data_IF_853461945418
#
_entry.id   IF_853461945418
#
_cell.length_a   1.000
_cell.length_b   1.000
_cell.length_c   1.000
_cell.angle_alpha   90.00
_cell.angle_beta   90.00
_cell.angle_gamma   90.00
#
_symmetry.space_group_name_H-M   'P 1'
#
loop_
_entity.id
_entity.type
_entity.pdbx_description
1 polymer ?
#
# COMPACT_ATOMS: atom_id res chain seq x y z
N UNK A 1 20.33 5.01 -27.53
CA UNK A 1 19.31 5.56 -26.75
C UNK A 1 19.37 6.53 -27.01
N UNK A 2 17.91 7.35 -27.64
CA UNK A 2 17.45 8.21 -27.84
C UNK A 2 17.62 9.25 -26.36
N UNK A 3 18.15 10.03 -25.87
CA UNK A 3 18.31 10.81 -24.96
C UNK A 3 16.95 11.74 -24.50
N UNK A 4 16.19 11.81 -25.11
CA UNK A 4 14.95 12.52 -24.92
C UNK A 4 13.44 11.66 -24.83
N UNK A 5 13.78 10.29 -25.69
CA UNK A 5 13.15 8.94 -24.92
C UNK A 5 12.88 8.88 -23.78
N UNK A 6 14.42 8.62 -23.12
CA UNK A 6 14.69 7.92 -21.86
C UNK A 6 14.39 9.20 -20.64
N UNK A 7 14.51 10.12 -20.85
CA UNK A 7 14.46 11.23 -20.15
C UNK A 7 13.10 11.70 -20.13
N UNK A 8 12.01 11.62 -20.91
CA UNK A 8 10.58 11.26 -20.79
C UNK A 8 10.11 10.27 -20.24
N UNK A 9 10.35 9.01 -20.39
CA UNK A 9 10.05 7.65 -19.92
C UNK A 9 10.52 7.91 -18.31
N UNK A 10 11.66 8.60 -17.72
CA UNK A 10 11.98 8.65 -16.33
C UNK A 10 10.81 9.48 -15.78
N UNK A 11 10.07 10.47 -16.39
CA UNK A 11 9.65 11.57 -15.73
C UNK A 11 8.51 10.71 -15.80
N UNK A 12 7.69 10.13 -16.57
CA UNK A 12 6.20 9.01 -16.39
C UNK A 12 6.67 8.09 -15.15
N UNK A 13 7.83 7.24 -15.29
CA UNK A 13 8.09 6.75 -14.32
C UNK A 13 7.85 7.25 -12.33
N UNK A 14 8.36 8.87 -12.47
CA UNK A 14 8.53 9.33 -11.35
C UNK A 14 7.34 9.84 -11.02
N UNK A 15 6.52 10.42 -11.80
CA UNK A 15 4.87 10.78 -11.94
C UNK A 15 4.07 9.45 -10.80
N UNK A 16 4.41 8.12 -11.83
CA UNK A 16 4.03 7.07 -11.31
C UNK A 16 4.29 6.18 -9.57
N UNK A 17 5.63 6.84 -9.77
CA UNK A 17 6.22 7.08 -8.06
C UNK A 17 5.71 7.71 -7.17
N UNK A 18 5.38 9.18 -7.68
CA UNK A 18 4.44 9.96 -6.74
C UNK A 18 2.93 9.40 -6.28
N UNK A 19 2.86 8.43 -7.10
CA UNK A 19 1.30 8.20 -7.26
C UNK A 19 0.04 9.17 -8.37
N UNK A 20 0.83 9.63 -8.94
CA UNK A 20 0.17 10.64 -9.87
C UNK A 20 0.25 10.00 -11.27
N UNK A 21 -1.16 9.44 -11.68
CA UNK A 21 -1.43 8.65 -12.20
C UNK A 21 -1.61 9.63 -13.23
N UNK A 22 -2.59 10.39 -13.59
CA UNK A 22 -3.16 11.37 -14.72
C UNK A 22 -2.09 11.97 -15.54
N UNK A 23 -1.06 12.42 -14.02
CA UNK A 23 0.31 13.14 -14.82
C UNK A 23 1.05 12.10 -15.75
N UNK A 24 1.46 10.88 -14.84
CA UNK A 24 1.94 9.56 -15.87
C UNK A 24 1.37 9.29 -17.33
N UNK A 25 -0.23 9.54 -17.12
CA UNK A 25 -1.24 9.59 -18.37
C UNK A 25 -0.41 10.45 -19.83
N UNK A 26 -0.28 11.87 -19.17
CA UNK A 26 -0.08 12.83 -19.79
C UNK A 26 0.98 12.38 -20.66
N UNK A 27 2.15 12.06 -19.37
CA UNK A 27 3.44 12.07 -20.07
C UNK A 27 3.14 10.76 -20.98
N UNK A 28 3.11 9.53 -21.00
CA UNK A 28 3.21 8.55 -21.90
C UNK A 28 2.50 9.32 -23.30
N UNK A 29 1.27 9.79 -22.82
CA UNK A 29 0.52 9.55 -24.01
C UNK A 29 1.63 11.40 -25.43
N UNK A 30 1.67 12.36 -24.29
CA UNK A 30 3.47 13.05 -25.23
C UNK A 30 4.13 11.92 -25.51
N UNK A 31 4.79 10.82 -24.84
CA UNK A 31 5.68 10.45 -25.76
C UNK A 31 5.22 9.00 -26.57
N UNK A 32 4.11 9.13 -26.62
CA UNK A 32 3.90 8.24 -27.67
C UNK A 32 2.86 9.06 -29.50
N UNK A 33 2.98 10.04 -28.87
CA UNK A 33 2.50 10.93 -29.99
C UNK A 33 3.94 11.56 -30.48
N UNK A 34 5.26 11.92 -29.74
CA UNK A 34 5.74 13.15 -30.01
C UNK A 34 6.93 12.05 -30.77
N UNK A 35 7.52 11.01 -30.16
CA UNK A 35 8.89 10.05 -30.31
C UNK A 35 8.46 9.11 -31.20
N UNK A 36 7.13 8.76 -31.69
CA UNK A 36 6.89 7.42 -31.93
C UNK A 36 8.04 6.52 -32.80
N UNK A 37 8.57 7.46 -34.22
CA UNK A 37 9.27 6.87 -34.84
C UNK A 37 10.82 6.75 -34.01
N UNK A 38 10.80 7.53 -33.04
CA UNK A 38 12.45 7.26 -32.21
C UNK A 38 11.73 5.82 -31.25
N UNK A 39 10.86 4.92 -31.22
CA UNK A 39 10.71 3.76 -30.43
C UNK A 39 10.79 2.79 -31.03
N UNK A 40 11.32 1.81 -30.18
CA UNK A 40 11.50 0.32 -30.94
C UNK A 40 10.14 -0.18 -30.57
N UNK A 41 9.66 -1.00 -31.39
CA UNK A 41 8.75 -2.17 -30.31
C UNK A 41 8.50 -2.28 -29.44
N UNK A 42 9.74 -2.90 -28.68
CA UNK A 42 9.93 -3.43 -27.28
C UNK A 42 9.22 -1.84 -26.66
N UNK A 43 9.42 -1.10 -26.72
CA UNK A 43 9.76 -0.03 -25.81
C UNK A 43 7.77 0.51 -26.07
N UNK A 44 7.83 0.62 -27.36
CA UNK A 44 6.55 0.72 -27.45
C UNK A 44 5.51 0.07 -27.40
N UNK A 45 5.33 -1.05 -26.83
CA UNK A 45 4.59 -1.94 -26.21
C UNK A 45 4.39 -1.80 -25.11
N UNK A 46 5.45 -1.58 -24.32
CA UNK A 46 5.82 -1.30 -22.65
C UNK A 46 4.58 0.02 -22.56
N UNK A 47 5.08 1.04 -23.26
CA UNK A 47 4.46 2.49 -22.98
C UNK A 47 2.99 2.46 -23.04
N UNK A 48 2.78 1.35 -24.54
CA UNK A 48 1.01 1.45 -24.34
C UNK A 48 0.31 0.54 -23.08
N UNK A 49 1.53 -0.60 -22.80
CA UNK A 49 1.09 -1.48 -21.59
C UNK A 49 0.86 -0.33 -20.32
N UNK A 50 1.62 0.34 -20.02
CA UNK A 50 1.81 1.27 -19.04
C UNK A 50 1.37 2.18 -19.28
N UNK A 51 0.55 3.00 -19.84
CA UNK A 51 -0.45 4.07 -20.35
C UNK A 51 -1.96 3.11 -19.82
N UNK A 52 -1.94 2.14 -20.79
CA UNK A 52 -3.38 1.32 -20.30
C UNK A 52 -3.63 1.38 -18.87
N UNK A 53 -2.62 0.73 -18.05
CA UNK A 53 -2.41 0.37 -16.68
C UNK A 53 -2.79 1.91 -15.53
N UNK A 54 -2.55 2.99 -16.06
CA UNK A 54 -2.67 4.24 -15.54
C UNK A 54 -3.76 4.78 -16.00
N UNK A 55 -4.14 4.50 -16.81
CA UNK A 55 -5.55 5.11 -17.60
C UNK A 55 -6.62 4.40 -16.66
N UNK A 56 -6.71 2.95 -16.31
CA UNK A 56 -7.81 2.61 -15.39
C UNK A 56 -7.53 2.77 -13.84
N UNK A 57 -5.97 2.96 -13.44
CA UNK A 57 -5.81 4.02 -12.39
C UNK A 57 -6.58 4.93 -11.85
N UNK A 58 -6.28 5.89 -13.31
CA UNK A 58 -7.34 7.01 -12.75
C UNK A 58 -8.57 6.60 -12.68
N UNK A 59 -9.26 5.98 -13.30
CA UNK A 59 -10.93 5.61 -13.30
C UNK A 59 -11.52 5.33 -11.48
N UNK A 60 -10.11 4.06 -11.54
CA UNK A 60 -10.19 3.52 -9.85
C UNK A 60 -9.83 4.40 -8.88
N UNK A 61 -8.94 5.41 -9.46
CA UNK A 61 -8.94 6.65 -7.79
C UNK A 61 -10.27 7.49 -8.10
N UNK A 62 -10.93 7.48 -9.04
CA UNK A 62 -12.57 8.28 -8.71
C UNK A 62 -13.28 7.82 -7.41
N UNK A 63 -13.38 6.48 -8.05
CA UNK A 63 -14.27 5.36 -6.69
C UNK A 63 -13.04 5.78 -5.32
N UNK A 64 -11.83 5.83 -5.36
CA UNK A 64 -11.17 6.05 -3.79
C UNK A 64 -11.52 7.41 -3.76
N UNK A 65 -11.84 8.16 -4.45
CA UNK A 65 -12.12 9.69 -3.62
C UNK A 65 -13.61 10.09 -3.06
N UNK A 66 -14.23 8.50 -3.63
CA UNK A 66 -15.79 8.76 -2.71
C UNK A 66 -15.67 8.41 -1.70
N UNK A 67 -15.11 7.01 -1.76
CA UNK A 67 -14.86 6.26 -0.62
C UNK A 67 -13.80 7.19 0.55
N UNK A 68 -13.19 8.11 0.21
CA UNK A 68 -12.27 9.17 1.24
C UNK A 68 -13.52 10.09 1.42
N UNK A 69 -14.22 10.75 0.60
CA UNK A 69 -15.45 11.69 1.24
C UNK A 69 -16.32 10.64 2.69
N UNK A 70 -16.42 9.33 1.93
CA UNK A 70 -17.11 8.67 2.97
C UNK A 70 -16.88 8.55 4.70
N UNK A 71 -15.19 8.48 3.96
CA UNK A 71 -14.71 7.81 5.23
C UNK A 71 -14.37 9.36 6.28
N UNK A 72 -14.47 11.04 5.87
CA UNK A 72 -14.29 11.72 6.41
C UNK A 72 -15.41 12.35 7.34
N UNK A 73 -16.66 11.35 7.09
CA UNK A 73 -17.49 11.92 8.22
C UNK A 73 -17.28 10.97 9.16
N UNK A 74 -16.42 9.68 8.82
CA UNK A 74 -16.88 8.93 9.51
C UNK A 74 -15.46 8.60 10.86
N UNK A 75 -15.78 8.29 12.17
CA UNK A 75 -14.76 7.85 13.34
C UNK A 75 -14.06 6.56 12.97
N UNK A 76 -12.93 6.97 12.15
CA UNK A 76 -12.33 5.31 11.47
C UNK A 76 -11.20 5.18 12.22
N UNK A 77 -10.80 4.06 12.85
CA UNK A 77 -9.71 3.71 13.88
C UNK A 77 -8.11 4.58 13.12
N UNK A 78 -7.38 4.48 13.92
CA UNK A 78 -6.10 4.78 13.33
C UNK A 78 -4.66 4.16 13.82
N UNK A 79 -4.02 3.67 13.36
CA UNK A 79 -2.64 3.32 13.71
C UNK A 79 -1.59 4.22 13.50
N UNK A 80 -0.92 4.96 14.32
CA UNK A 80 -0.08 5.68 14.51
C UNK A 80 1.45 4.72 15.06
N UNK A 81 2.23 4.70 13.75
CA UNK A 81 3.69 3.72 13.66
C UNK A 81 4.61 4.66 13.76
N UNK A 82 5.16 4.67 15.06
CA UNK A 82 6.73 5.45 15.31
C UNK A 82 7.77 4.36 14.46
N UNK A 83 8.81 5.47 13.58
CA UNK A 83 9.96 4.86 13.57
C UNK A 83 11.38 5.58 13.71
N UNK A 84 12.47 5.09 13.36
CA UNK A 84 13.58 5.38 13.39
C UNK A 84 14.10 6.55 11.88
N UNK A 85 12.46 6.89 11.14
CA UNK A 85 12.57 7.33 10.20
C UNK A 85 11.70 8.89 10.38
N UNK A 86 10.81 8.64 11.32
CA UNK A 86 9.20 9.70 11.56
C UNK A 86 8.13 8.75 12.07
N UNK A 87 6.92 9.62 12.38
CA UNK A 87 5.87 9.21 12.37
C UNK A 87 4.87 8.95 11.38
N UNK A 88 4.69 7.73 10.92
CA UNK A 88 3.63 7.26 10.12
C UNK A 88 2.17 7.05 10.68
N UNK A 89 0.95 7.99 10.05
CA UNK A 89 -0.49 7.58 10.32
C UNK A 89 -1.10 7.38 9.35
N UNK A 90 -2.00 5.86 9.19
CA UNK A 90 -2.32 4.66 9.47
C UNK A 90 -3.99 5.09 9.49
N UNK A 91 -5.01 5.59 8.88
CA UNK A 91 -6.53 5.68 9.16
C UNK A 91 -7.15 4.07 8.53
N UNK A 92 -7.60 3.21 9.07
CA UNK A 92 -8.14 2.04 9.01
C UNK A 92 -9.51 1.63 8.44
N UNK A 93 -9.78 1.22 7.59
CA UNK A 93 -10.88 1.17 6.93
C UNK A 93 -12.13 -0.57 7.35
N UNK A 94 -12.69 0.23 8.87
CA UNK A 94 -13.09 -0.52 9.99
C UNK A 94 -14.34 -0.96 9.09
N UNK A 95 -15.06 -0.36 8.22
CA UNK A 95 -16.33 -1.00 7.76
C UNK A 95 -16.11 -1.96 6.13
N UNK A 96 -15.26 -1.97 6.03
CA UNK A 96 -14.56 -2.75 4.70
C UNK A 96 -13.81 -3.88 5.30
N UNK A 97 -12.90 -4.44 6.53
CA UNK A 97 -12.24 -4.80 7.05
C UNK A 97 -12.49 -4.77 8.40
N UNK A 98 -13.20 -5.16 8.67
CA UNK A 98 -13.85 -5.35 10.47
C UNK A 98 -12.87 -6.21 11.02
N UNK A 99 -12.78 -7.62 10.95
CA UNK A 99 -11.90 -8.87 11.76
C UNK A 99 -10.63 -8.46 11.73
N UNK A 100 -10.00 -7.41 10.23
CA UNK A 100 -8.68 -7.16 10.17
C UNK A 100 -8.09 -5.87 10.82
N UNK A 101 -9.33 -5.62 11.00
CA UNK A 101 -9.46 -4.02 12.08
C UNK A 101 -8.89 -4.30 13.18
N UNK A 102 -9.53 -5.52 13.10
CA UNK A 102 -9.94 -5.88 15.24
C UNK A 102 -8.61 -6.25 15.39
N UNK A 103 -8.20 -7.51 14.27
CA UNK A 103 -6.63 -7.88 14.70
C UNK A 103 -5.52 -6.76 14.99
N UNK A 104 -5.28 -5.72 13.90
CA UNK A 104 -4.33 -4.61 14.03
C UNK A 104 -4.36 -4.17 15.04
N UNK A 105 -5.79 -3.70 15.72
CA UNK A 105 -5.83 -2.81 16.92
C UNK A 105 -5.77 -3.72 18.25
N UNK A 106 -6.17 -4.95 18.48
CA UNK A 106 -5.24 -5.69 19.15
C UNK A 106 -4.28 -6.27 18.86
N UNK A 107 -3.12 -5.94 18.36
CA UNK A 107 -1.88 -5.67 18.14
C UNK A 107 -1.05 -4.96 18.63
N UNK A 108 -1.66 -3.82 18.01
CA UNK A 108 -1.28 -2.61 18.75
C UNK A 108 -1.42 -2.35 20.08
N UNK A 109 -2.56 -2.90 20.92
CA UNK A 109 -2.39 -2.85 22.29
C UNK A 109 -1.63 -3.25 23.06
N UNK A 110 -1.64 -4.63 22.52
CA UNK A 110 -0.67 -5.69 23.26
C UNK A 110 0.72 -5.24 22.73
N UNK A 111 1.24 -4.29 22.12
CA UNK A 111 2.22 -3.59 21.74
C UNK A 111 3.13 -4.87 20.96
N UNK A 112 2.74 -5.54 19.77
CA UNK A 112 3.18 -6.75 19.67
C UNK A 112 4.15 -5.56 18.23
N UNK A 113 4.16 -5.44 17.91
CA UNK A 113 4.62 -4.06 16.78
C UNK A 113 5.89 -3.56 17.62
N UNK A 114 5.94 -3.16 18.71
CA UNK A 114 7.07 -2.51 19.32
C UNK A 114 8.39 -3.56 19.43
N UNK A 115 9.60 -2.73 18.45
CA UNK A 115 10.82 -3.21 18.08
C UNK A 115 11.36 -3.80 16.77
N UNK A 116 9.60 -4.63 16.47
CA UNK A 116 9.81 -5.26 14.77
C UNK A 116 10.14 -4.28 13.67
N UNK A 117 10.86 -4.59 12.45
CA UNK A 117 11.01 -4.19 11.74
C UNK A 117 10.33 -4.25 10.46
N UNK A 118 10.77 -2.99 9.61
CA UNK A 118 10.24 -3.55 8.31
C UNK A 118 11.53 -4.23 7.28
N UNK A 119 11.12 -5.34 7.45
CA UNK A 119 12.41 -6.25 6.50
C UNK A 119 11.95 -6.92 5.18
N UNK A 120 11.31 -6.44 4.55
CA UNK A 120 11.36 -6.22 3.45
C UNK A 120 10.63 -4.83 2.56
N UNK A 121 11.81 -3.98 2.01
CA UNK A 121 11.31 -2.58 1.41
C UNK A 121 11.79 -2.58 -0.10
N UNK A 122 11.03 -2.74 -0.94
CA UNK A 122 11.11 -2.42 -2.35
C UNK A 122 10.94 -0.61 -3.03
N UNK A 123 11.69 -0.14 -3.28
CA UNK A 123 11.73 1.03 -3.35
C UNK A 123 10.83 1.06 -4.71
N UNK A 124 9.65 2.02 -4.85
CA UNK A 124 8.38 1.94 -6.51
C UNK A 124 7.89 0.59 -6.06
N UNK A 125 7.52 0.08 -5.13
CA UNK A 125 6.31 -1.12 -4.57
C UNK A 125 5.71 -1.16 -3.42
N UNK A 126 6.35 -1.55 -2.18
CA UNK A 126 5.89 -1.78 -0.83
C UNK A 126 7.09 -0.99 0.22
N UNK A 127 6.60 -1.20 1.05
CA UNK A 127 7.41 -1.28 2.80
C UNK A 127 6.35 -2.40 3.66
N UNK A 128 6.95 -3.73 3.58
CA UNK A 128 6.70 -4.67 4.40
C UNK A 128 7.10 -4.67 5.79
N UNK A 129 6.27 -4.63 6.76
CA UNK A 129 6.57 -4.90 8.32
C UNK A 129 6.02 -5.71 9.51
N UNK A 130 5.97 -5.62 10.21
CA UNK A 130 5.38 -6.57 11.01
C UNK A 130 5.52 -7.95 11.64
N UNK A 131 6.77 -8.26 10.81
CA UNK A 131 7.06 -9.84 11.37
C UNK A 131 7.85 -9.91 12.58
N UNK A 132 7.39 -10.87 13.51
CA UNK A 132 8.43 -11.21 14.98
C UNK A 132 9.48 -11.69 14.69
N UNK A 133 9.91 -12.75 13.75
CA UNK A 133 11.36 -13.52 13.35
C UNK A 133 11.89 -12.08 12.47
N UNK A 134 11.59 -11.17 12.09
CA UNK A 134 11.72 -10.03 11.31
C UNK A 134 12.56 -10.68 9.78
N UNK A 135 11.90 -12.02 9.19
CA UNK A 135 12.51 -12.39 8.08
C UNK A 135 11.21 -12.77 7.12
N UNK A 136 10.38 -12.24 7.61
CA UNK A 136 8.80 -12.71 6.68
C UNK A 136 8.15 -14.15 7.02
N UNK A 137 8.51 -14.55 8.11
CA UNK A 137 8.03 -16.11 8.13
C UNK A 137 7.54 -15.85 9.78
N UNK A 138 7.64 -14.71 10.34
CA UNK A 138 7.01 -14.76 11.75
C UNK A 138 5.47 -14.56 11.65
N UNK A 139 4.51 -15.03 12.78
CA UNK A 139 3.26 -15.06 12.89
C UNK A 139 3.04 -14.38 14.49
N UNK A 140 1.51 -14.39 14.65
CA UNK A 140 1.09 -13.36 16.17
C UNK A 140 1.10 -15.23 16.70
N UNK A 141 0.86 -16.40 16.02
CA UNK A 141 0.21 -17.63 16.19
C UNK A 141 -1.68 -17.77 15.93
N UNK A 142 -1.76 -16.84 15.00
CA UNK A 142 -2.91 -17.40 14.66
C UNK A 142 -3.17 -16.97 13.32
N UNK A 143 -4.14 -17.06 12.35
CA UNK A 143 -4.08 -16.56 11.08
C UNK A 143 -6.05 -15.60 10.97
N UNK A 144 -6.13 -14.90 10.36
CA UNK A 144 -7.54 -14.25 9.64
C UNK A 144 -8.02 -15.24 8.36
N UNK A 145 -9.26 -15.00 8.56
CA UNK A 145 -9.46 -15.28 7.04
C UNK A 145 -9.76 -14.04 6.36
N UNK A 146 -9.36 -14.55 4.72
CA UNK A 146 -9.21 -13.13 4.03
C UNK A 146 -10.43 -12.64 4.11
N UNK A 147 -10.82 -10.92 4.28
CA UNK A 147 -11.69 -10.21 3.95
C UNK A 147 -11.83 -9.50 2.23
N UNK A 148 -13.00 -9.35 1.20
CA UNK A 148 -12.71 -9.15 0.24
C UNK A 148 -12.44 -7.65 0.16
N UNK A 149 -11.46 -7.36 -0.40
CA UNK A 149 -11.21 -5.84 -0.41
C UNK A 149 -12.57 -5.44 -1.58
N UNK A 150 -13.19 -4.04 -0.51
CA UNK A 150 -13.38 -3.48 -2.16
C UNK A 150 -12.92 -2.63 -2.33
N UNK A 151 -11.77 -1.96 -1.84
CA UNK A 151 -10.96 -0.75 -2.39
C UNK A 151 -9.93 -1.75 -3.39
N UNK A 152 -9.00 -0.46 -4.20
CA UNK A 152 -7.53 -0.90 -4.76
C UNK A 152 -6.72 -0.32 -4.48
N UNK A 153 -5.33 -0.66 -4.84
CA UNK A 153 -3.85 -0.61 -4.23
C UNK A 153 -3.51 0.30 -4.62
N UNK A 154 -3.33 1.50 -3.81
CA UNK A 154 -2.85 2.48 -4.90
C UNK A 154 -1.55 3.12 -3.72
N UNK A 155 -0.97 4.07 -4.23
CA UNK A 155 0.34 4.83 -3.37
C UNK A 155 -0.93 5.08 -1.87
N UNK A 156 -0.15 5.10 -0.87
CA UNK A 156 -0.46 5.15 0.41
C UNK A 156 -1.29 4.15 1.50
N UNK A 157 -1.69 3.23 0.11
CA UNK A 157 -2.30 2.11 0.82
C UNK A 157 -1.68 1.12 1.47
N UNK A 158 -2.79 0.76 3.18
CA UNK A 158 -2.05 -0.24 3.79
C UNK A 158 -2.96 -1.19 3.85
N UNK A 159 -2.17 -2.28 3.71
CA UNK A 159 -2.49 -3.46 3.65
C UNK A 159 -2.30 -4.71 4.41
N UNK A 160 -2.45 -6.29 4.54
CA UNK A 160 -2.15 -7.38 4.72
C UNK A 160 -1.30 -7.88 3.96
N UNK A 161 -0.34 -8.28 4.40
CA UNK A 161 0.69 -9.44 3.91
C UNK A 161 0.02 -11.04 4.26
N UNK A 162 0.04 -12.06 3.52
CA UNK A 162 -0.20 -13.05 3.56
C UNK A 162 1.10 -14.78 2.64
N UNK A 163 0.97 -15.89 2.96
CA UNK A 163 1.66 -16.39 2.56
C UNK A 163 0.98 -16.61 0.98
N UNK A 164 0.91 -17.78 0.02
CA UNK A 164 0.37 -18.02 -1.08
C UNK A 164 -0.85 -18.57 -1.01
N UNK A 165 -0.85 -19.31 0.73
CA UNK A 165 -2.20 -19.78 1.05
C UNK A 165 -3.30 -18.79 1.42
N UNK A 166 -4.91 -18.77 0.87
CA UNK A 166 -5.90 -17.94 1.46
C UNK A 166 -6.04 -18.11 2.72
N UNK A 167 -6.49 -17.09 3.41
CA UNK A 167 -6.64 -17.17 5.31
C UNK A 167 -5.27 -17.58 5.73
N UNK A 168 -4.22 -17.00 5.37
CA UNK A 168 -2.93 -16.70 5.82
C UNK A 168 -2.05 -15.73 6.32
N UNK A 169 -3.04 -14.75 6.70
CA UNK A 169 -2.96 -13.20 7.07
C UNK A 169 -2.86 -13.81 8.74
N UNK A 170 -1.76 -12.57 9.04
CA UNK A 170 -1.37 -12.49 10.64
C UNK A 170 -1.77 -11.09 11.30
N UNK A 171 -0.21 -10.68 11.27
CA UNK A 171 0.69 -9.95 11.57
C UNK A 171 1.26 -8.75 10.56
N UNK A 172 1.40 -9.39 9.63
CA UNK A 172 2.62 -8.45 8.66
C UNK A 172 1.25 -7.54 7.96
N UNK A 173 2.26 -6.36 7.44
CA UNK A 173 1.81 -5.62 6.76
C UNK A 173 2.17 -5.20 5.92
N UNK A 174 1.91 -4.12 4.68
CA UNK A 174 2.98 -3.37 3.74
C UNK A 174 2.14 -2.48 3.29
N UNK A 175 2.78 -1.57 3.63
CA UNK A 175 2.79 0.29 2.57
C UNK A 175 2.73 0.31 1.07
N UNK A 176 1.98 1.13 0.31
CA UNK A 176 2.29 0.81 -1.22
C UNK A 176 2.90 2.38 -1.35
N UNK A 177 4.18 2.62 -1.98
CA UNK A 177 4.78 3.59 -1.74
C UNK A 177 4.70 4.14 -3.48
N UNK A 178 3.82 3.50 -4.40
CA UNK A 178 4.23 3.81 -5.60
C UNK A 178 2.69 3.39 -6.44
N UNK A 179 2.26 4.14 -7.36
CA UNK A 179 1.33 3.40 -7.94
C UNK A 179 1.89 2.40 -9.39
N UNK A 180 2.55 2.00 -9.60
CA UNK A 180 3.58 1.06 -10.60
C UNK A 180 2.50 0.14 -10.59
N UNK A 181 2.20 -0.68 -12.31
CA UNK A 181 1.55 -2.07 -12.19
C UNK A 181 1.70 -2.88 -11.53
N UNK A 182 2.78 -3.27 -10.26
CA UNK A 182 3.04 -4.16 -9.49
C UNK A 182 1.92 -3.86 -8.59
N UNK A 183 2.21 -2.42 -8.03
CA UNK A 183 0.73 -2.35 -6.61
C UNK A 183 -0.13 -2.38 -7.38
N UNK A 184 -0.59 -1.46 -8.32
CA UNK A 184 -2.01 -2.01 -8.78
C UNK A 184 -2.91 -3.46 -9.06
N UNK A 185 -1.40 -4.07 -9.14
CA UNK A 185 -2.16 -5.75 -9.53
C UNK A 185 -2.29 -6.50 -8.61
N UNK A 186 -1.96 -5.80 -6.77
CA UNK A 186 -3.04 -6.64 -5.57
C UNK A 186 -3.93 -6.35 -5.26
N UNK A 187 -4.56 -5.31 -5.85
CA UNK A 187 -5.75 -4.94 -5.94
C UNK A 187 -6.64 -6.34 -6.10
N UNK A 188 -7.87 -6.58 -5.48
CA UNK A 188 -8.61 -8.12 -5.34
C UNK A 188 -7.80 -8.96 -5.05
N UNK A 189 -6.61 -9.09 -4.63
CA UNK A 189 -6.08 -10.32 -3.92
C UNK A 189 -5.39 -10.21 -2.66
N UNK A 190 -5.20 -9.00 -1.85
CA UNK A 190 -4.98 -8.51 -0.42
C UNK A 190 -6.00 -8.04 -0.22
N UNK A 191 -6.30 -7.84 1.29
CA UNK A 191 -6.74 -7.01 2.16
C UNK A 191 -6.40 -5.64 2.24
N UNK A 192 -6.93 -4.34 1.45
CA UNK A 192 -6.45 -3.28 1.63
C UNK A 192 -7.52 -2.97 3.42
N UNK A 193 -6.78 -2.78 4.31
CA UNK A 193 -6.81 -2.27 5.77
C UNK A 193 -7.13 -1.22 5.93
N UNK A 194 -6.23 -0.20 5.80
CA UNK A 194 -6.54 1.50 5.91
C UNK A 194 -5.68 1.88 4.62
N UNK A 195 -5.50 3.00 4.93
CA UNK A 195 -4.11 4.36 4.01
C UNK A 195 -3.68 5.09 5.34
N UNK A 196 -2.24 5.09 4.01
CA UNK A 196 -1.34 6.11 5.45
C UNK A 196 -2.20 7.85 5.03
N UNK A 197 -2.67 8.73 5.77
CA UNK A 197 -2.95 9.71 6.07
C UNK A 197 -2.27 10.86 6.77
N UNK A 198 -0.98 10.90 6.97
CA UNK A 198 0.01 11.35 7.22
C UNK A 198 1.56 10.57 7.34
N UNK A 199 2.82 11.26 7.41
CA UNK A 199 4.10 10.24 7.27
C UNK A 199 4.29 9.46 5.79
N UNK A 200 3.66 9.91 4.86
CA UNK A 200 3.81 9.11 3.46
C UNK A 200 5.38 9.44 3.25
N UNK A 201 6.18 10.84 3.22
CA UNK A 201 7.34 11.10 2.90
C UNK A 201 8.31 9.93 3.63
N UNK A 202 8.22 10.36 4.79
CA UNK A 202 8.60 9.27 5.82
C UNK A 202 8.16 7.76 5.42
N UNK A 203 7.57 6.79 5.24
CA UNK A 203 7.03 5.61 4.14
C UNK A 203 8.33 5.47 2.93
N UNK A 204 8.04 6.73 2.46
CA UNK A 204 9.09 6.74 1.21
C UNK A 204 10.48 6.57 1.22
N UNK A 205 10.83 6.99 2.91
CA UNK A 205 11.99 6.87 3.07
C UNK A 205 12.55 5.75 4.21
N UNK A 206 11.92 4.49 4.08
CA UNK A 206 12.25 3.50 4.77
C UNK A 206 13.18 2.35 4.09
N UNK A 207 13.89 1.59 4.74
CA UNK A 207 15.11 0.92 4.13
C UNK A 207 14.55 -0.52 4.91
N UNK A 208 15.40 -1.45 4.32
CA UNK A 208 15.33 -2.96 4.81
C UNK A 208 16.20 -2.84 6.02
N UNK A 209 15.30 -3.08 7.57
CA UNK A 209 15.72 -3.31 8.50
C UNK A 209 15.64 -2.40 9.47
N UNK A 210 15.04 -1.16 9.21
CA UNK A 210 14.58 0.28 9.72
C UNK A 210 13.48 -0.27 10.83
N UNK A 211 13.47 0.26 12.27
CA UNK A 211 12.47 -0.30 13.21
C UNK A 211 11.12 0.38 13.56
N UNK A 212 10.54 -0.42 13.69
CA UNK A 212 9.03 -0.16 14.43
C UNK A 212 9.44 0.44 15.59
N UNK A 213 9.54 1.64 16.31
CA UNK A 213 9.77 1.95 17.41
C UNK A 213 8.08 1.75 18.72
N UNK A 214 7.35 1.74 18.42
CA UNK A 214 5.73 2.10 18.51
C UNK A 214 5.23 2.02 17.40
N UNK A 215 3.29 1.01 17.87
CA UNK A 215 2.66 1.44 17.51
C UNK A 215 1.56 1.32 18.14
N UNK A 216 0.91 2.53 17.97
CA UNK A 216 0.08 2.74 19.04
C UNK A 216 -1.59 2.89 18.32
N UNK A 217 -2.95 2.54 18.45
CA UNK A 217 -4.14 2.68 18.31
C UNK A 217 -5.25 3.90 18.65
N UNK A 218 -5.29 4.57 17.83
CA UNK A 218 -5.91 5.90 18.47
C UNK A 218 -7.23 6.61 17.41
N UNK A 219 -8.15 7.02 17.80
CA UNK A 219 -9.40 7.51 17.15
C UNK A 219 -10.37 5.95 17.09
N UNK A 220 -10.65 5.13 18.33
CA UNK A 220 -11.12 4.08 17.89
C UNK A 220 -12.85 4.45 18.21
N UNK A 221 -13.71 3.49 17.71
CA UNK A 221 -15.11 3.56 17.86
C UNK A 221 -15.42 3.08 19.20
N UNK A 222 -16.87 2.78 19.79
CA UNK A 222 -16.82 2.43 21.01
C UNK A 222 -18.10 1.22 20.40
N UNK A 223 -16.65 0.30 20.26
CA UNK A 223 -17.21 -1.33 20.55
C UNK A 223 -15.36 -2.18 21.24
N UNK A 224 -16.02 -3.09 21.23
CA UNK A 224 -14.65 -4.35 21.72
C UNK A 224 -14.00 -4.78 20.30
N UNK A 225 -12.38 -4.56 20.21
CA UNK A 225 -12.15 -5.04 18.71
C UNK A 225 -11.80 -6.20 19.23
N UNK A 226 -12.55 -7.23 18.72
CA UNK A 226 -12.10 -8.99 19.08
C UNK A 226 -11.99 -9.48 18.23
N UNK A 227 -10.98 -10.18 17.62
CA UNK A 227 -10.32 -10.07 15.95
C UNK A 227 -10.65 -12.29 16.18
N UNK A 228 -11.87 -12.69 15.35
CA UNK A 228 -12.18 -13.90 14.64
C UNK A 228 -10.99 -14.43 14.33
N UNK A 229 -10.37 -15.67 15.12
CA UNK A 229 -9.09 -16.31 14.37
C UNK A 229 -9.19 -17.60 13.85
N UNK A 230 -8.01 -18.02 13.09
CA UNK A 230 -7.89 -19.45 12.69
C UNK A 230 -6.75 -19.65 13.38
N UNK A 231 -6.77 -21.23 14.02
CA UNK A 231 -5.37 -21.67 14.14
C UNK A 231 -4.24 -21.51 13.16
N UNK A 232 -3.13 -21.50 13.32
CA UNK A 232 -1.83 -21.21 12.98
C UNK A 232 -1.95 -22.40 11.49
#
# INVERSE_FOLDING_TARGET
MNFRVDYTFQLAALEVRKGDSAAAVKVFEALLKDERKNLDTRQFNQIQQSLQFQRQAVEQWEDELKFQAEDAEKTNPRLVIETDKGKIVVELFEDDAPNTTAALVKLAKDEFYDGLNFHRVEPNFVAQGGCPNGDGTGSPGWRLKSEISRRNHFRGSFAMARSQRMDSQGCQFYICVSNNESVLSLSGKYVVAGRVIEGMEVADQLRVGDKIKSVRAENLRDHEYKPVTLPE
#
